data_IF_678762351525
#
_entry.id   IF_678762351525
#
_cell.length_a   1.000
_cell.length_b   1.000
_cell.length_c   1.000
_cell.angle_alpha   90.00
_cell.angle_beta   90.00
_cell.angle_gamma   90.00
#
_symmetry.space_group_name_H-M   'P 1'
#
loop_
_entity.id
_entity.type
_entity.pdbx_description
1 polymer ?
#
# COMPACT_ATOMS: atom_id res chain seq x y z
N UNK A 1 -15.93 -55.10 -30.87
CA UNK A 1 -15.47 -53.86 -31.42
C UNK A 1 -14.83 -53.48 -30.63
N UNK A 2 -13.52 -54.28 -30.19
CA UNK A 2 -12.45 -53.77 -28.86
C UNK A 2 -11.93 -52.64 -29.52
N UNK A 3 -11.84 -51.16 -28.53
CA UNK A 3 -11.35 -50.08 -28.60
C UNK A 3 -10.05 -50.35 -28.40
N UNK A 4 -9.18 -50.16 -28.75
CA UNK A 4 -7.48 -50.38 -29.17
C UNK A 4 -7.20 -48.95 -28.38
N UNK A 5 -6.78 -48.82 -26.47
CA UNK A 5 -6.47 -47.93 -26.12
C UNK A 5 -4.95 -47.77 -26.96
N UNK A 6 -4.77 -47.21 -27.46
CA UNK A 6 -3.03 -47.06 -27.69
C UNK A 6 -2.25 -46.44 -26.72
N UNK A 7 -1.41 -47.67 -26.16
CA UNK A 7 -0.45 -47.12 -25.39
C UNK A 7 0.93 -46.58 -25.68
N UNK A 8 1.20 -45.00 -25.39
CA UNK A 8 2.37 -44.65 -25.78
C UNK A 8 3.07 -44.86 -25.31
N UNK A 9 4.55 -44.81 -25.98
CA UNK A 9 5.87 -45.93 -25.67
C UNK A 9 5.68 -44.74 -24.32
N UNK A 10 6.58 -45.90 -23.15
CA UNK A 10 7.07 -45.20 -21.97
C UNK A 10 8.36 -45.10 -22.36
N UNK A 11 9.03 -44.06 -22.45
CA UNK A 11 10.15 -43.72 -22.68
C UNK A 11 10.71 -43.88 -21.13
N UNK A 12 11.84 -45.02 -21.29
CA UNK A 12 12.29 -45.81 -20.08
C UNK A 12 12.99 -44.61 -18.85
N UNK A 13 13.74 -43.74 -19.28
CA UNK A 13 14.49 -42.98 -18.39
C UNK A 13 13.52 -41.82 -17.45
N UNK A 14 12.41 -41.34 -18.25
CA UNK A 14 11.50 -40.43 -17.35
C UNK A 14 10.61 -41.30 -16.04
N UNK A 15 10.56 -42.56 -16.27
CA UNK A 15 9.51 -43.55 -15.28
C UNK A 15 10.32 -43.69 -13.99
N UNK A 16 11.96 -43.77 -14.23
CA UNK A 16 12.82 -43.91 -12.98
C UNK A 16 12.96 -42.31 -12.31
N UNK A 17 13.06 -41.20 -12.64
CA UNK A 17 12.77 -39.84 -12.30
C UNK A 17 11.79 -39.91 -11.73
N UNK A 18 10.48 -39.66 -12.25
CA UNK A 18 9.14 -39.98 -11.92
C UNK A 18 9.05 -40.70 -10.25
N UNK A 19 9.50 -41.78 -10.59
CA UNK A 19 9.33 -42.41 -8.99
C UNK A 19 10.24 -42.08 -8.11
N UNK A 20 11.54 -41.69 -8.70
CA UNK A 20 12.34 -41.54 -7.65
C UNK A 20 11.77 -40.03 -6.78
N UNK A 21 10.92 -38.91 -7.56
CA UNK A 21 10.57 -37.82 -7.00
C UNK A 21 9.06 -38.02 -6.05
N UNK A 22 8.52 -39.64 -7.01
CA UNK A 22 6.95 -39.64 -5.45
C UNK A 22 7.25 -40.15 -4.59
N UNK A 23 9.07 -41.01 -4.47
CA UNK A 23 9.27 -41.97 -3.04
C UNK A 23 9.76 -40.38 -2.34
N UNK A 24 10.46 -39.63 -2.71
CA UNK A 24 10.74 -37.90 -2.46
C UNK A 24 10.00 -36.73 -2.22
N UNK A 25 8.73 -36.86 -1.89
CA UNK A 25 7.63 -35.55 -2.10
C UNK A 25 8.82 -34.26 -1.85
N UNK A 26 9.20 -34.30 -0.43
CA UNK A 26 9.95 -33.28 -0.27
C UNK A 26 10.87 -32.46 -1.09
N UNK A 27 11.85 -34.01 -1.54
CA UNK A 27 12.91 -33.50 -2.60
C UNK A 27 11.96 -32.23 -3.48
N UNK A 28 11.45 -33.26 -4.12
CA UNK A 28 10.61 -32.46 -5.54
C UNK A 28 10.20 -31.45 -5.36
N UNK A 29 9.63 -31.25 -4.35
CA UNK A 29 9.12 -29.85 -3.64
C UNK A 29 10.34 -28.66 -3.75
N UNK A 30 11.33 -29.21 -3.04
CA UNK A 30 12.48 -28.22 -2.87
C UNK A 30 13.30 -28.14 -4.09
N UNK A 31 13.61 -28.48 -4.79
CA UNK A 31 14.51 -28.40 -6.08
C UNK A 31 13.07 -27.54 -6.78
N UNK A 32 11.45 -27.86 -6.76
CA UNK A 32 11.11 -26.85 -7.57
C UNK A 32 10.86 -25.72 -7.27
N UNK A 33 11.14 -25.20 -5.98
CA UNK A 33 10.64 -24.14 -5.34
C UNK A 33 12.36 -23.55 -5.03
N UNK A 34 13.29 -24.22 -5.31
CA UNK A 34 14.67 -23.51 -5.12
C UNK A 34 14.99 -22.44 -6.38
N UNK A 35 14.55 -22.24 -7.23
CA UNK A 35 14.38 -21.38 -8.37
C UNK A 35 14.39 -19.95 -8.01
N UNK A 36 12.84 -20.17 -7.27
CA UNK A 36 11.71 -19.03 -6.75
C UNK A 36 13.11 -18.55 -5.77
N UNK A 37 13.11 -19.68 -4.92
CA UNK A 37 13.64 -19.23 -3.75
C UNK A 37 15.10 -19.00 -3.65
N UNK A 38 15.99 -19.11 -4.45
CA UNK A 38 17.20 -18.41 -4.62
C UNK A 38 16.98 -17.00 -5.37
N UNK A 39 16.23 -16.97 -6.27
CA UNK A 39 15.92 -15.66 -6.68
C UNK A 39 15.28 -14.53 -5.69
N UNK A 40 14.61 -14.70 -4.97
CA UNK A 40 13.89 -14.46 -3.94
C UNK A 40 15.09 -13.84 -3.17
N UNK A 41 15.82 -14.89 -2.62
CA UNK A 41 16.59 -14.86 -1.17
C UNK A 41 17.74 -14.12 -1.96
N UNK A 42 19.05 -14.19 -2.66
CA UNK A 42 19.87 -13.84 -2.82
C UNK A 42 19.56 -12.63 -3.75
N UNK A 43 19.03 -12.32 -4.87
CA UNK A 43 18.42 -10.92 -6.01
C UNK A 43 18.07 -9.91 -4.87
N UNK A 44 16.50 -10.50 -4.49
CA UNK A 44 15.51 -9.55 -3.48
C UNK A 44 16.45 -9.09 -1.94
N UNK A 45 16.23 -10.02 -1.43
CA UNK A 45 16.89 -10.09 -0.28
C UNK A 45 18.52 -9.84 -0.45
N UNK A 46 19.07 -10.31 -1.06
CA UNK A 46 20.26 -9.89 -0.63
C UNK A 46 20.84 -8.48 -1.30
N UNK A 47 20.30 -7.99 -2.29
CA UNK A 47 19.86 -6.75 -2.67
C UNK A 47 19.67 -5.53 -1.98
N UNK A 48 18.95 -5.86 -0.95
CA UNK A 48 17.90 -4.80 0.38
C UNK A 48 18.87 -5.14 1.18
N UNK A 49 19.25 -6.22 1.83
CA UNK A 49 21.00 -6.44 2.99
C UNK A 49 21.96 -5.74 2.62
N UNK A 50 22.27 -5.75 1.30
CA UNK A 50 23.32 -4.98 0.99
C UNK A 50 23.04 -3.34 1.17
N UNK A 51 21.90 -3.03 0.80
CA UNK A 51 21.52 -1.13 0.87
C UNK A 51 21.41 -0.85 2.04
N UNK A 52 20.96 -1.68 3.07
CA UNK A 52 20.96 -1.50 4.52
C UNK A 52 22.23 -1.57 4.71
N UNK A 53 22.87 -2.21 4.40
CA UNK A 53 24.64 -2.21 5.01
C UNK A 53 24.99 -0.87 4.73
N UNK A 54 24.64 -0.57 3.20
CA UNK A 54 25.54 0.64 3.07
C UNK A 54 25.03 1.90 4.06
N UNK A 55 23.84 1.98 4.53
CA UNK A 55 23.56 3.05 5.45
C UNK A 55 24.47 3.48 6.93
N UNK A 56 25.44 2.25 7.13
CA UNK A 56 26.42 2.36 8.01
C UNK A 56 27.95 3.31 7.17
N UNK A 57 28.02 3.02 6.29
CA UNK A 57 29.44 3.54 5.27
C UNK A 57 29.38 5.07 5.80
N UNK A 58 30.56 5.51 5.33
CA UNK A 58 30.62 7.18 5.65
C UNK A 58 30.57 7.87 4.07
N UNK A 59 29.80 9.00 3.77
CA UNK A 59 30.28 9.39 3.22
C UNK A 59 30.59 10.70 2.69
N UNK A 60 31.57 10.82 2.00
CA UNK A 60 32.89 11.99 1.78
C UNK A 60 32.35 13.07 0.98
N UNK A 61 31.72 14.31 1.73
CA UNK A 61 31.23 15.46 1.03
C UNK A 61 31.87 16.44 -0.12
N UNK A 62 33.50 16.48 0.13
CA UNK A 62 34.56 17.00 -0.66
C UNK A 62 34.32 16.08 -1.94
N UNK A 63 34.69 14.65 -1.83
CA UNK A 63 35.28 14.02 -2.87
C UNK A 63 33.88 13.02 -3.10
N UNK A 64 32.73 13.44 -3.23
CA UNK A 64 31.67 12.94 -3.37
C UNK A 64 31.34 11.36 -3.31
N UNK A 65 32.02 10.82 -2.62
CA UNK A 65 32.63 9.51 -2.54
C UNK A 65 32.32 8.74 -1.55
N UNK A 66 31.39 7.06 -1.19
CA UNK A 66 31.23 6.49 -0.08
C UNK A 66 32.58 5.88 0.02
N UNK A 67 33.05 5.72 0.95
CA UNK A 67 33.91 4.97 2.19
C UNK A 67 33.23 3.73 2.90
N UNK A 68 34.11 2.79 2.72
CA UNK A 68 33.51 1.39 3.30
C UNK A 68 33.30 1.71 5.03
N UNK A 69 33.97 3.06 5.35
CA UNK A 69 34.12 2.97 7.21
C UNK A 69 32.81 3.18 7.65
N UNK A 70 32.62 2.12 8.90
CA UNK A 70 31.86 2.10 9.43
C UNK A 70 31.56 3.26 10.34
N UNK A 71 29.82 3.75 10.37
CA UNK A 71 29.86 4.92 11.09
C UNK A 71 28.01 5.21 11.70
N UNK A 72 27.54 5.15 12.93
CA UNK A 72 26.08 5.39 13.02
C UNK A 72 25.77 6.98 12.71
N UNK A 73 26.75 7.41 11.81
CA UNK A 73 26.35 9.01 11.84
C UNK A 73 24.77 9.32 11.29
N UNK A 74 24.93 8.70 9.78
CA UNK A 74 23.71 8.70 9.01
C UNK A 74 22.58 7.95 10.17
N UNK A 75 22.53 7.74 10.82
CA UNK A 75 21.21 6.91 11.84
C UNK A 75 21.11 7.71 12.77
N UNK A 76 22.17 8.80 13.34
CA UNK A 76 22.35 9.83 14.36
C UNK A 76 21.66 10.92 13.53
N UNK A 77 21.76 11.23 12.20
CA UNK A 77 21.50 11.99 11.27
C UNK A 77 19.55 11.87 11.09
N UNK A 78 19.28 11.01 10.90
CA UNK A 78 17.36 11.10 10.98
C UNK A 78 17.06 11.64 12.45
N UNK A 79 17.49 11.84 13.31
CA UNK A 79 17.09 12.44 14.62
C UNK A 79 16.82 13.66 14.67
N UNK A 80 17.60 14.10 13.85
CA UNK A 80 18.07 16.17 13.51
C UNK A 80 16.62 16.61 13.17
N UNK A 81 16.68 17.62 13.65
CA UNK A 81 14.91 18.09 13.36
C UNK A 81 14.19 18.39 12.28
N UNK A 82 15.29 18.36 11.14
CA UNK A 82 14.66 18.74 9.75
C UNK A 82 14.38 17.26 9.28
N UNK A 83 15.42 16.13 9.42
CA UNK A 83 15.27 14.87 9.14
C UNK A 83 13.65 13.86 9.99
N UNK A 84 13.82 14.65 10.55
CA UNK A 84 12.75 14.17 11.92
C UNK A 84 11.37 14.43 11.70
N UNK A 85 11.12 15.98 10.87
CA UNK A 85 10.10 16.80 10.71
C UNK A 85 9.31 15.92 9.31
N UNK A 86 10.45 15.46 8.68
CA UNK A 86 9.91 14.77 7.33
C UNK A 86 9.29 13.26 7.68
N UNK A 87 10.20 12.78 8.97
CA UNK A 87 9.33 11.23 8.89
C UNK A 87 8.22 11.29 9.68
N UNK A 88 7.78 12.81 10.77
CA UNK A 88 6.60 12.99 10.87
C UNK A 88 5.72 13.32 10.05
N UNK A 89 5.91 14.35 8.94
CA UNK A 89 5.24 14.63 8.14
C UNK A 89 4.40 13.51 7.38
N UNK A 90 5.41 11.96 6.89
CA UNK A 90 5.08 11.30 6.02
C UNK A 90 4.59 10.23 6.70
N UNK A 91 4.20 9.86 8.44
CA UNK A 91 4.20 9.35 9.34
C UNK A 91 2.53 9.60 8.98
N UNK A 92 2.33 11.07 9.47
CA UNK A 92 0.86 11.59 9.46
C UNK A 92 -0.05 11.22 8.50
N UNK A 93 0.71 11.83 7.17
CA UNK A 93 0.14 11.83 6.18
C UNK A 93 -0.45 10.06 5.59
N UNK A 94 0.43 9.04 6.06
CA UNK A 94 0.25 7.50 6.04
C UNK A 94 -0.76 7.29 6.59
N UNK A 95 -0.97 7.63 7.98
CA UNK A 95 -2.00 7.27 9.16
C UNK A 95 -3.33 7.76 8.44
N UNK A 96 -2.83 9.37 8.30
CA UNK A 96 -4.88 9.86 7.54
C UNK A 96 -5.47 9.22 7.17
N UNK A 97 -4.88 9.20 5.56
CA UNK A 97 -4.95 8.67 4.12
C UNK A 97 -5.44 7.01 4.81
N UNK A 98 -4.60 6.10 5.38
CA UNK A 98 -5.49 4.74 5.67
C UNK A 98 -6.58 5.17 6.16
N UNK A 99 -6.73 5.52 7.37
CA UNK A 99 -7.87 6.24 8.43
C UNK A 99 -9.19 6.66 7.25
N UNK A 100 -9.08 7.15 6.37
CA UNK A 100 -10.21 7.91 5.46
C UNK A 100 -10.18 6.71 4.71
N UNK A 101 -9.23 6.00 3.71
CA UNK A 101 -9.26 4.41 2.84
C UNK A 101 -10.39 3.80 3.70
N UNK A 102 -10.43 3.70 5.29
CA UNK A 102 -10.76 2.94 5.98
C UNK A 102 -12.43 3.17 6.13
N UNK A 103 -12.52 4.52 6.27
CA UNK A 103 -14.22 5.30 6.46
C UNK A 103 -14.72 5.28 4.87
N UNK A 104 -14.24 5.37 4.19
CA UNK A 104 -14.82 5.12 2.80
C UNK A 104 -14.90 3.67 1.67
N UNK A 105 -13.36 3.81 2.18
CA UNK A 105 -14.05 2.02 1.30
C UNK A 105 -15.18 1.13 2.21
N UNK A 106 -15.54 0.93 3.83
CA UNK A 106 -16.11 0.21 3.94
C UNK A 106 -17.79 -0.24 3.31
N UNK A 107 -18.52 1.58 3.42
CA UNK A 107 -19.84 1.56 2.90
C UNK A 107 -19.70 1.45 1.89
N UNK A 108 -18.22 1.77 0.55
CA UNK A 108 -18.70 1.28 -0.88
C UNK A 108 -18.57 -0.47 -0.97
N UNK A 109 -17.71 -1.19 0.27
CA UNK A 109 -17.28 -2.74 -0.32
C UNK A 109 -18.56 -3.24 0.55
N UNK A 110 -19.31 -2.49 1.64
CA UNK A 110 -20.59 -3.45 2.21
C UNK A 110 -21.88 -3.39 1.62
N UNK A 111 -22.00 -1.99 0.58
CA UNK A 111 -22.76 -1.97 -0.85
C UNK A 111 -22.73 -2.98 -1.47
N UNK A 112 -21.26 -2.74 -2.08
CA UNK A 112 -20.59 -4.27 -3.09
C UNK A 112 -20.98 -5.86 -2.62
N UNK A 113 -20.87 -5.51 -1.62
CA UNK A 113 -21.10 -7.50 -0.93
C UNK A 113 -21.92 -7.70 -0.54
N UNK A 114 -23.13 -6.73 -0.24
CA UNK A 114 -24.11 -7.25 0.16
C UNK A 114 -25.71 -6.76 -1.25
N UNK A 115 -25.32 -5.49 -1.75
CA UNK A 115 -26.40 -4.85 -2.30
C UNK A 115 -26.37 -5.29 -4.07
N UNK A 116 -25.34 -5.56 -3.95
CA UNK A 116 -25.21 -6.30 -5.70
C UNK A 116 -24.84 -7.61 -6.20
N UNK A 117 -25.53 -8.02 -7.04
CA UNK A 117 -25.65 -9.05 -7.83
C UNK A 117 -25.13 -8.67 -8.97
N UNK A 118 -25.01 -10.32 -10.22
CA UNK A 118 -24.71 -10.50 -11.54
C UNK A 118 -24.08 -9.34 -12.23
N UNK A 119 -24.67 -8.55 -13.10
CA UNK A 119 -23.88 -7.31 -14.03
C UNK A 119 -23.28 -6.04 -13.20
N UNK A 120 -23.99 -5.84 -12.29
CA UNK A 120 -24.11 -4.51 -11.34
C UNK A 120 -23.11 -4.96 -10.60
N UNK A 121 -22.95 -6.10 -9.76
CA UNK A 121 -21.03 -6.40 -8.87
C UNK A 121 -20.24 -6.29 -9.97
N UNK A 122 -20.45 -7.01 -11.34
CA UNK A 122 -18.98 -6.77 -11.58
C UNK A 122 -18.94 -5.78 -12.65
N UNK A 123 -19.95 -4.37 -12.66
CA UNK A 123 -19.97 -2.82 -12.94
C UNK A 123 -18.85 -2.59 -11.78
N UNK A 124 -19.30 -2.95 -10.58
CA UNK A 124 -18.41 -2.20 -9.53
C UNK A 124 -17.48 -2.60 -9.32
N UNK A 125 -16.71 -3.67 -9.44
CA UNK A 125 -15.84 -4.23 -9.43
C UNK A 125 -14.80 -3.76 -10.50
N UNK A 126 -15.12 -3.46 -11.97
CA UNK A 126 -14.62 -2.91 -12.82
C UNK A 126 -14.03 -1.53 -12.55
N UNK A 127 -15.36 -0.91 -12.16
CA UNK A 127 -14.70 0.45 -11.12
C UNK A 127 -13.73 0.88 -10.94
N UNK A 128 -14.21 -0.08 -9.73
CA UNK A 128 -12.98 0.23 -8.45
C UNK A 128 -11.65 -0.30 -9.17
N UNK A 129 -11.28 -1.24 -10.14
CA UNK A 129 -10.47 -2.01 -10.73
C UNK A 129 -9.77 -0.89 -11.50
N UNK A 130 -10.73 0.26 -12.50
CA UNK A 130 -10.32 0.95 -13.54
C UNK A 130 -8.89 1.74 -13.49
N UNK A 131 -9.33 2.05 -12.43
CA UNK A 131 -8.31 2.87 -12.24
C UNK A 131 -6.64 2.62 -11.40
N UNK A 132 -6.68 1.49 -11.37
CA UNK A 132 -5.34 0.44 -11.07
C UNK A 132 -4.69 0.19 -12.26
N UNK A 133 -5.05 0.14 -13.74
CA UNK A 133 -4.94 -0.10 -14.44
C UNK A 133 -4.44 1.00 -15.81
N UNK A 134 -4.72 2.54 -14.89
CA UNK A 134 -3.95 3.68 -15.54
C UNK A 134 -2.63 3.93 -15.09
N UNK A 135 -2.06 4.27 -15.89
CA UNK A 135 -0.24 4.70 -15.26
C UNK A 135 -0.46 5.53 -14.22
N UNK A 136 0.25 5.18 -13.15
CA UNK A 136 0.31 5.68 -11.78
C UNK A 136 0.92 7.50 -12.05
N UNK A 137 1.89 7.72 -13.10
CA UNK A 137 2.57 9.06 -13.14
C UNK A 137 1.77 9.63 -14.05
N UNK A 138 0.59 8.51 -14.52
CA UNK A 138 -0.27 9.65 -15.48
C UNK A 138 -1.53 10.32 -14.75
N UNK A 139 -1.80 9.32 -13.55
CA UNK A 139 -2.90 9.54 -12.78
C UNK A 139 -2.36 11.06 -11.48
N UNK A 140 -0.92 10.85 -11.38
CA UNK A 140 -0.94 11.93 -10.59
C UNK A 140 -0.72 13.37 -11.39
N UNK A 141 -0.13 13.52 -12.53
CA UNK A 141 -0.16 14.42 -13.52
C UNK A 141 -1.47 15.00 -13.89
N UNK A 142 -2.29 13.67 -13.84
CA UNK A 142 -4.33 14.26 -14.20
C UNK A 142 -4.69 15.25 -13.11
N UNK A 143 -4.08 14.74 -11.70
CA UNK A 143 -4.73 15.23 -10.53
C UNK A 143 -4.65 16.59 -10.12
N UNK A 144 -2.96 16.80 -10.18
CA UNK A 144 -2.13 18.05 -10.35
C UNK A 144 -2.80 19.36 -11.36
N UNK A 145 -3.20 18.53 -12.50
CA UNK A 145 -4.05 19.78 -13.66
C UNK A 145 -5.60 19.93 -12.85
N UNK A 146 -6.15 18.71 -12.33
CA UNK A 146 -7.95 18.58 -11.92
C UNK A 146 -7.33 19.64 -10.88
N UNK A 147 -6.50 19.85 -9.63
CA UNK A 147 -6.62 20.32 -8.71
C UNK A 147 -6.01 22.02 -8.57
N UNK A 148 -5.54 22.15 -10.12
CA UNK A 148 -4.81 23.47 -10.20
C UNK A 148 -6.34 24.53 -9.65
N UNK A 149 -5.61 26.04 -9.87
CA UNK A 149 -6.69 27.45 -9.76
C UNK A 149 -7.62 26.94 -10.85
N UNK A 150 -7.23 27.10 -11.65
CA UNK A 150 -8.13 26.93 -12.86
C UNK A 150 -8.67 25.56 -13.91
N UNK A 151 -8.62 24.49 -12.50
CA UNK A 151 -8.47 23.11 -12.71
C UNK A 151 -10.35 23.04 -12.53
N UNK A 152 -10.79 21.69 -12.91
CA UNK A 152 -11.95 21.43 -13.01
C UNK A 152 -12.57 21.38 -11.62
N UNK A 153 -12.10 20.74 -10.38
CA UNK A 153 -11.84 21.04 -8.95
C UNK A 153 -12.83 22.65 -8.80
N UNK A 154 -11.95 23.36 -8.88
CA UNK A 154 -11.98 24.73 -8.47
C UNK A 154 -13.23 25.11 -9.25
N UNK A 155 -13.49 25.52 -10.79
CA UNK A 155 -14.79 24.92 -11.52
C UNK A 155 -16.05 24.74 -10.90
N UNK A 156 -15.76 23.65 -10.26
CA UNK A 156 -17.22 22.90 -9.53
C UNK A 156 -17.44 23.35 -8.08
N UNK A 157 -16.06 23.72 -7.52
CA UNK A 157 -16.44 24.62 -6.04
C UNK A 157 -17.15 25.90 -6.15
N UNK A 158 -16.78 26.91 -7.15
CA UNK A 158 -17.08 27.71 -7.60
C UNK A 158 -18.50 28.03 -8.28
N UNK A 159 -18.78 26.90 -8.58
CA UNK A 159 -20.41 27.00 -9.04
C UNK A 159 -21.25 26.39 -7.79
N UNK A 160 -20.66 25.91 -6.99
CA UNK A 160 -21.27 25.26 -5.52
C UNK A 160 -21.40 26.17 -4.98
N UNK A 161 -21.06 27.74 -4.87
CA UNK A 161 -20.98 28.96 -3.90
C UNK A 161 -19.79 28.53 -2.80
N UNK A 162 -18.74 26.88 -2.55
CA UNK A 162 -18.10 26.53 -1.62
C UNK A 162 -16.61 26.84 -1.67
N UNK A 163 -16.43 27.79 -2.91
CA UNK A 163 -15.36 28.82 -3.08
C UNK A 163 -15.14 29.26 -1.47
N UNK A 164 -15.24 30.56 -0.61
CA UNK A 164 -14.98 31.10 0.89
C UNK A 164 -14.25 29.91 1.64
N UNK A 165 -15.30 28.88 1.75
CA UNK A 165 -14.96 27.60 2.22
C UNK A 165 -13.71 26.68 2.03
N UNK A 166 -13.29 26.42 0.96
CA UNK A 166 -12.23 26.00 0.33
C UNK A 166 -11.13 27.39 0.79
N UNK A 167 -11.27 28.57 0.26
CA UNK A 167 -10.01 29.55 0.85
C UNK A 167 -9.64 29.81 2.22
N UNK A 168 -10.98 29.39 2.97
CA UNK A 168 -11.01 29.36 4.62
C UNK A 168 -10.03 28.03 5.12
N UNK A 169 -10.41 26.42 4.49
CA UNK A 169 -9.30 25.71 4.62
C UNK A 169 -8.08 25.52 4.23
N UNK A 170 -7.74 26.15 2.73
CA UNK A 170 -6.22 26.31 2.18
C UNK A 170 -4.96 27.73 3.38
N UNK A 171 -6.08 28.38 3.93
CA UNK A 171 -5.33 29.40 5.13
C UNK A 171 -4.95 28.76 6.09
N UNK A 172 -5.85 27.36 6.20
CA UNK A 172 -5.17 26.57 8.05
C UNK A 172 -3.55 26.61 7.78
N UNK A 173 -3.10 26.13 8.90
CA UNK A 173 -1.33 26.27 8.66
C UNK A 173 -0.89 24.58 8.47
N UNK A 174 -2.22 23.95 9.05
CA UNK A 174 -2.13 22.30 8.61
C UNK A 174 -1.77 21.79 7.56
N UNK A 175 -3.06 22.78 6.49
CA UNK A 175 -3.52 22.32 5.62
C UNK A 175 -2.07 23.09 4.23
N UNK A 176 -2.09 24.24 4.26
CA UNK A 176 -1.16 24.89 3.33
C UNK A 176 -1.68 25.27 2.03
N UNK A 177 -0.74 26.40 1.49
CA UNK A 177 -1.04 26.36 -0.24
C UNK A 177 -1.81 27.35 -0.73
N UNK A 178 -1.54 28.03 -1.58
CA UNK A 178 -2.84 28.69 -2.46
C UNK A 178 -3.97 28.31 -3.07
N UNK A 179 -3.38 26.67 -3.58
CA UNK A 179 -4.24 26.28 -4.45
C UNK A 179 -4.64 24.58 -3.66
N UNK A 180 -5.61 24.25 -4.37
CA UNK A 180 -5.76 23.14 -3.96
C UNK A 180 -3.99 21.98 -4.45
N UNK A 181 -3.97 21.80 -5.46
CA UNK A 181 -2.61 21.37 -6.36
C UNK A 181 -1.74 21.54 -5.15
N UNK A 182 -1.34 22.87 -4.37
CA UNK A 182 0.17 23.30 -3.74
C UNK A 182 -0.64 23.01 -2.27
N UNK A 183 -1.77 22.90 -1.74
CA UNK A 183 -2.22 22.28 -0.38
C UNK A 183 -1.31 20.69 0.20
N UNK A 184 -1.38 20.26 1.27
CA UNK A 184 -1.87 19.34 1.88
C UNK A 184 -2.66 18.06 1.99
N UNK A 185 -3.61 19.06 1.78
CA UNK A 185 -5.37 18.84 1.13
C UNK A 185 -5.43 18.05 0.16
N UNK A 186 -4.87 18.40 -0.98
CA UNK A 186 -4.63 18.33 -2.21
C UNK A 186 -3.97 17.01 -2.63
N UNK A 187 -2.56 17.24 -1.54
CA UNK A 187 -1.68 15.77 -1.78
C UNK A 187 -2.33 14.54 -1.32
N UNK A 188 -3.29 14.72 -0.09
CA UNK A 188 -4.18 13.98 0.74
C UNK A 188 -5.11 13.56 -0.07
N UNK A 189 -5.91 14.34 -1.11
CA UNK A 189 -6.83 13.70 -1.75
C UNK A 189 -6.34 12.64 -3.17
N UNK A 190 -5.16 13.08 -3.64
CA UNK A 190 -4.63 12.34 -4.68
C UNK A 190 -4.24 11.05 -4.45
N UNK A 191 -3.89 10.59 -2.97
CA UNK A 191 -3.39 9.70 -2.26
C UNK A 191 -4.02 8.64 -1.79
N UNK A 192 -5.45 9.67 -1.25
CA UNK A 192 -6.80 8.66 -1.10
C UNK A 192 -7.12 8.08 -1.86
N UNK A 193 -7.36 8.50 -3.06
CA UNK A 193 -7.75 8.38 -4.45
C UNK A 193 -7.15 6.73 -5.10
N UNK A 194 -5.31 7.23 -5.41
CA UNK A 194 -4.86 6.24 -6.04
C UNK A 194 -4.82 4.81 -4.89
N UNK A 195 -4.69 4.86 -3.73
CA UNK A 195 -4.49 3.90 -2.77
C UNK A 195 -6.34 3.24 -2.32
N UNK A 196 -7.51 4.10 -2.64
CA UNK A 196 -8.82 3.68 -2.40
C UNK A 196 -8.76 2.21 -2.63
N UNK A 197 -8.69 1.95 -3.99
CA UNK A 197 -8.82 0.64 -4.36
C UNK A 197 -8.36 -0.93 -3.46
N UNK A 198 -7.46 -0.30 -3.35
CA UNK A 198 -6.25 -1.37 -2.46
C UNK A 198 -7.14 -1.68 -0.80
N UNK A 199 -7.57 -0.79 -0.16
CA UNK A 199 -8.31 -0.74 0.43
C UNK A 199 -9.99 -1.66 0.51
N UNK A 200 -10.63 -0.80 -0.44
CA UNK A 200 -12.06 -1.65 -1.15
C UNK A 200 -12.00 -2.79 -1.23
N UNK A 201 -11.17 -3.30 -2.26
CA UNK A 201 -11.20 -5.31 -2.85
C UNK A 201 -10.73 -6.38 -1.39
N UNK A 202 -9.47 -5.70 -0.63
CA UNK A 202 -9.64 -6.48 0.34
C UNK A 202 -10.87 -6.52 1.52
N UNK A 203 -11.69 -5.67 1.86
CA UNK A 203 -12.74 -5.44 2.70
C UNK A 203 -14.12 -5.47 2.20
N UNK A 204 -14.01 -5.75 0.82
CA UNK A 204 -15.23 -6.30 -0.06
C UNK A 204 -15.07 -7.89 -0.31
N UNK A 205 -14.10 -8.68 -0.05
CA UNK A 205 -13.36 -10.03 0.05
C UNK A 205 -14.09 -10.13 0.93
N UNK A 206 -13.66 -9.85 2.38
CA UNK A 206 -14.03 -10.04 3.64
C UNK A 206 -15.61 -10.33 3.96
N UNK A 207 -15.77 -8.95 3.44
CA UNK A 207 -17.60 -8.97 3.52
C UNK A 207 -18.40 -9.69 2.82
N UNK A 208 -17.88 -10.53 1.96
CA UNK A 208 -18.42 -10.92 1.27
C UNK A 208 -18.87 -13.02 1.81
N UNK A 209 -17.30 -13.06 2.25
CA UNK A 209 -17.51 -14.24 3.06
C UNK A 209 -17.92 -14.82 4.57
N UNK A 210 -18.61 -13.20 4.64
CA UNK A 210 -19.56 -13.07 5.85
C UNK A 210 -21.04 -13.70 5.57
N UNK A 211 -21.20 -15.17 6.51
CA UNK A 211 -22.78 -16.21 6.08
C UNK A 211 -24.11 -15.11 6.08
N UNK A 212 -24.75 -14.82 5.10
CA UNK A 212 -25.87 -14.41 6.02
C UNK A 212 -26.76 -14.79 6.97
N UNK A 213 -26.70 -16.28 7.14
CA UNK A 213 -27.56 -16.85 9.16
C UNK A 213 -26.87 -16.00 9.79
N UNK A 214 -25.42 -15.51 10.19
CA UNK A 214 -25.12 -15.00 11.19
C UNK A 214 -25.96 -13.64 11.14
N UNK A 215 -26.07 -12.52 9.75
CA UNK A 215 -26.96 -11.77 10.45
C UNK A 215 -28.44 -11.90 10.91
N UNK A 216 -29.03 -12.81 10.16
CA UNK A 216 -30.43 -13.27 10.78
C UNK A 216 -30.49 -13.69 12.26
N UNK A 217 -29.67 -14.49 12.16
CA UNK A 217 -29.39 -14.76 13.98
C UNK A 217 -29.40 -13.70 14.55
N UNK A 218 -28.47 -13.04 14.48
CA UNK A 218 -28.45 -11.54 14.96
C UNK A 218 -29.55 -11.09 15.16
N UNK A 219 -30.53 -10.66 13.96
CA UNK A 219 -31.85 -9.99 13.96
C UNK A 219 -33.04 -11.00 14.73
N UNK A 220 -33.04 -12.24 14.75
CA UNK A 220 -33.83 -12.96 15.77
C UNK A 220 -33.58 -12.98 17.07
N UNK A 221 -32.01 -12.53 17.48
CA UNK A 221 -31.84 -12.21 18.91
C UNK A 221 -32.28 -11.00 19.67
N UNK A 222 -32.67 -10.18 18.06
CA UNK A 222 -33.73 -9.11 18.67
C UNK A 222 -32.68 -7.78 18.87
N UNK A 223 -31.44 -8.05 17.67
CA UNK A 223 -30.19 -6.83 17.98
C UNK A 223 -30.77 -5.76 17.14
N UNK A 224 -30.12 -4.56 17.47
CA UNK A 224 -30.78 -3.19 16.32
C UNK A 224 -28.99 -2.79 15.51
N UNK A 225 -29.58 -2.90 14.52
CA UNK A 225 -28.46 -2.44 13.14
C UNK A 225 -27.14 -2.40 13.78
N UNK A 226 -27.15 -1.43 14.94
CA UNK A 226 -25.72 -1.02 15.32
C UNK A 226 -25.36 -1.94 15.63
N UNK A 227 -25.69 -2.78 16.36
CA UNK A 227 -25.19 -4.11 17.40
C UNK A 227 -24.66 -4.64 16.80
N UNK A 228 -25.70 -5.48 15.50
CA UNK A 228 -25.18 -5.89 14.64
C UNK A 228 -23.72 -5.97 14.07
N UNK A 229 -23.62 -4.98 13.17
CA UNK A 229 -22.88 -3.93 12.81
C UNK A 229 -21.34 -4.20 14.11
N UNK A 230 -21.22 -3.70 15.06
CA UNK A 230 -20.03 -3.48 15.91
C UNK A 230 -19.72 -5.00 16.53
N UNK A 231 -21.35 -6.01 16.76
CA UNK A 231 -20.39 -7.26 17.13
C UNK A 231 -20.38 -8.39 16.24
N UNK A 232 -21.25 -8.49 15.03
CA UNK A 232 -20.71 -9.57 14.10
C UNK A 232 -20.14 -8.93 13.26
N UNK A 233 -20.81 -7.82 12.30
CA UNK A 233 -20.14 -7.17 10.72
C UNK A 233 -18.95 -6.85 10.79
N UNK A 234 -18.25 -5.78 12.01
CA UNK A 234 -17.03 -4.97 12.13
C UNK A 234 -16.16 -6.66 12.63
N UNK A 235 -16.23 -7.00 13.84
CA UNK A 235 -15.16 -8.23 13.90
C UNK A 235 -14.64 -8.87 12.76
N UNK A 236 -15.69 -9.49 12.03
CA UNK A 236 -15.47 -10.49 10.38
C UNK A 236 -14.71 -9.49 9.56
N UNK A 237 -14.82 -8.16 9.22
CA UNK A 237 -14.35 -7.08 8.24
C UNK A 237 -12.60 -7.30 8.61
N UNK A 238 -12.18 -7.03 10.33
CA UNK A 238 -11.15 -6.32 10.85
C UNK A 238 -9.95 -7.53 10.29
N UNK A 239 -9.88 -8.59 9.40
CA UNK A 239 -8.88 -8.96 8.25
C UNK A 239 -9.01 -8.42 7.16
N UNK A 240 -10.04 -7.81 6.25
CA UNK A 240 -10.24 -7.23 5.30
C UNK A 240 -9.47 -6.00 5.69
N UNK A 241 -9.94 -5.06 6.16
CA UNK A 241 -9.41 -3.62 6.70
C UNK A 241 -7.87 -3.96 7.39
N UNK A 242 -7.45 -4.86 7.76
CA UNK A 242 -5.90 -5.02 8.17
C UNK A 242 -5.45 -5.23 7.00
N UNK A 243 -5.55 -6.09 5.99
CA UNK A 243 -4.82 -6.28 4.92
C UNK A 243 -4.64 -5.05 4.25
N UNK A 244 -6.39 -4.29 3.61
CA UNK A 244 -6.28 -3.04 2.95
C UNK A 244 -5.17 -1.97 3.67
N UNK A 245 -5.50 -2.00 5.00
CA UNK A 245 -4.65 -0.95 5.61
C UNK A 245 -3.34 -1.05 5.63
N UNK A 246 -2.85 -2.42 5.46
CA UNK A 246 -1.07 -2.66 5.39
C UNK A 246 -0.65 -1.92 4.10
N UNK A 247 -1.68 -2.26 2.71
CA UNK A 247 -1.41 -1.86 1.84
C UNK A 247 -1.18 0.07 1.63
N UNK A 248 -2.28 0.36 1.62
CA UNK A 248 -2.34 1.87 2.15
C UNK A 248 -1.25 2.24 2.62
N UNK A 249 -1.25 2.04 3.90
CA UNK A 249 -0.27 2.86 5.02
C UNK A 249 1.29 2.77 3.85
N UNK A 250 1.20 1.43 3.49
CA UNK A 250 2.44 1.12 3.06
C UNK A 250 3.07 1.71 1.88
N UNK A 251 2.06 1.43 0.73
CA UNK A 251 2.36 2.12 -0.48
C UNK A 251 2.31 3.89 0.01
N UNK A 252 1.70 4.47 0.53
CA UNK A 252 2.37 6.08 0.98
C UNK A 252 3.11 6.24 1.90
N UNK A 253 3.89 5.44 2.88
CA UNK A 253 4.86 5.65 3.16
C UNK A 253 6.00 5.56 2.51
N UNK A 254 6.51 4.71 1.31
CA UNK A 254 7.37 4.81 0.01
C UNK A 254 6.91 5.79 -1.07
N UNK A 255 6.24 6.45 -1.20
CA UNK A 255 5.48 7.26 -2.26
C UNK A 255 6.58 8.34 -2.52
N UNK A 256 6.99 8.42 -3.34
CA UNK A 256 8.14 9.71 -3.62
C UNK A 256 7.23 10.65 -4.76
N UNK A 257 6.67 9.93 -5.44
CA UNK A 257 5.44 10.50 -6.84
C UNK A 257 4.77 12.12 -6.21
N UNK A 258 4.01 11.14 -5.85
CA UNK A 258 2.81 12.44 -5.37
C UNK A 258 3.23 13.57 -4.56
N UNK A 259 3.89 13.46 -3.41
CA UNK A 259 4.53 14.48 -3.12
C UNK A 259 5.95 15.53 -3.35
N UNK A 260 6.15 15.19 -4.72
CA UNK A 260 6.61 15.27 -5.77
C UNK A 260 5.63 16.31 -6.44
N UNK A 261 5.03 16.58 -6.68
CA UNK A 261 4.09 16.72 -7.86
C UNK A 261 3.27 17.57 -7.19
N UNK A 262 2.74 17.27 -6.25
CA UNK A 262 0.99 17.52 -5.72
C UNK A 262 1.76 18.00 -4.04
N UNK A 263 0.98 18.88 -3.50
CA UNK A 263 1.24 19.37 -2.22
C UNK A 263 2.20 20.29 -1.69
N UNK A 264 2.03 21.10 -0.72
CA UNK A 264 3.34 22.08 -0.16
C UNK A 264 4.82 21.51 -0.44
N UNK A 265 5.53 22.79 -0.57
CA UNK A 265 7.14 22.74 -0.94
C UNK A 265 7.51 21.51 0.29
N UNK A 266 8.85 20.42 0.25
CA UNK A 266 9.08 19.78 1.41
C UNK A 266 9.27 18.17 1.31
N UNK A 267 9.64 17.68 2.19
CA UNK A 267 9.94 16.09 1.52
C UNK A 267 9.57 15.55 2.47
N UNK A 268 9.28 14.13 1.71
CA UNK A 268 9.03 13.03 2.07
C UNK A 268 9.64 11.89 2.28
N UNK A 269 9.79 10.43 3.14
CA UNK A 269 10.94 9.85 3.22
C UNK A 269 11.58 9.53 1.67
N UNK A 270 10.35 8.86 0.80
CA UNK A 270 10.73 8.36 -0.43
C UNK A 270 11.48 9.51 -1.05
N UNK A 271 10.69 10.47 -1.05
CA UNK A 271 11.32 12.22 -1.86
C UNK A 271 12.85 12.17 -1.35
N UNK A 272 13.20 12.25 -0.20
CA UNK A 272 14.63 12.34 0.48
C UNK A 272 15.26 11.03 -0.11
N UNK A 273 15.06 9.80 0.11
CA UNK A 273 15.51 8.44 -0.34
C UNK A 273 15.99 8.70 -2.27
N UNK A 274 15.09 9.45 -2.99
CA UNK A 274 15.04 9.26 -4.46
C UNK A 274 16.26 10.41 -4.43
N UNK A 275 16.20 11.63 -3.78
CA UNK A 275 17.13 12.71 -3.80
C UNK A 275 18.22 12.50 -3.49
N UNK A 276 18.28 11.81 -2.10
CA UNK A 276 19.88 11.20 -1.60
C UNK A 276 20.56 10.54 -2.81
N UNK A 277 19.79 9.61 -3.42
CA UNK A 277 20.65 9.09 -4.18
C UNK A 277 20.45 9.07 -5.77
N UNK A 278 19.81 10.16 -6.29
CA UNK A 278 19.75 10.21 -7.60
C UNK A 278 20.78 11.53 -7.52
N UNK A 279 20.29 12.57 -7.12
CA UNK A 279 20.86 14.23 -7.13
C UNK A 279 22.43 14.24 -6.33
N UNK A 280 21.89 13.86 -4.93
CA UNK A 280 23.56 13.84 -4.27
C UNK A 280 24.62 12.64 -4.28
N UNK A 281 23.80 11.35 -4.96
CA UNK A 281 24.47 10.57 -4.87
C UNK A 281 24.93 9.68 -2.94
N UNK A 282 24.37 10.56 -2.28
CA UNK A 282 24.62 9.98 -0.90
C UNK A 282 23.95 8.68 -0.22
N UNK A 283 24.54 7.71 -1.40
CA UNK A 283 23.95 6.54 -0.92
C UNK A 283 24.01 6.24 0.46
N UNK A 284 24.58 5.85 1.49
CA UNK A 284 24.67 5.87 3.29
C UNK A 284 23.05 6.64 3.74
N UNK A 285 23.03 7.81 3.13
CA UNK A 285 22.16 8.54 4.05
C UNK A 285 20.81 7.85 3.27
N UNK A 286 20.39 7.79 1.94
CA UNK A 286 19.33 7.54 0.79
C UNK A 286 19.24 5.56 2.12
N UNK A 287 20.36 4.84 2.13
CA UNK A 287 20.38 3.92 2.77
C UNK A 287 19.42 4.09 4.33
N UNK A 288 19.74 4.65 5.23
CA UNK A 288 19.36 5.04 5.98
C UNK A 288 17.66 5.41 6.57
N UNK A 289 17.52 6.81 5.68
CA UNK A 289 16.10 6.71 5.40
C UNK A 289 15.51 5.79 4.90
N UNK A 290 15.80 4.72 4.29
CA UNK A 290 15.01 3.60 3.50
C UNK A 290 15.04 2.32 5.09
N UNK A 291 15.52 2.64 5.99
CA UNK A 291 15.10 1.96 7.24
C UNK A 291 13.99 2.08 7.93
N UNK A 292 14.10 3.39 7.96
CA UNK A 292 12.68 4.26 8.94
C UNK A 292 11.19 3.46 8.18
N UNK A 293 11.16 3.64 7.13
CA UNK A 293 9.64 2.77 6.35
C UNK A 293 9.65 1.41 6.71
N UNK A 294 11.18 0.50 6.47
CA UNK A 294 11.03 -0.76 7.19
C UNK A 294 10.63 -0.91 8.77
N UNK A 295 10.97 -0.16 9.21
CA UNK A 295 11.06 -0.08 10.92
C UNK A 295 9.02 0.24 11.15
N UNK A 296 8.81 1.18 10.22
CA UNK A 296 7.46 1.40 10.70
C UNK A 296 6.39 0.88 10.33
N UNK A 297 6.99 -0.09 9.08
CA UNK A 297 6.03 -1.04 8.58
C UNK A 297 5.66 -2.37 9.32
N UNK A 298 7.07 -2.11 9.95
CA UNK A 298 7.39 -3.65 10.71
C UNK A 298 6.51 -3.58 12.27
N UNK A 299 6.28 -2.32 13.06
CA UNK A 299 5.70 -2.09 13.88
C UNK A 299 4.48 -1.56 13.75
N UNK A 300 3.95 -1.53 12.37
CA UNK A 300 2.33 -1.36 11.92
C UNK A 300 1.72 -2.95 11.95
N UNK A 301 2.87 -3.76 11.06
CA UNK A 301 2.37 -5.35 10.84
C UNK A 301 2.12 -6.15 12.74
N UNK A 302 3.46 -5.65 13.14
CA UNK A 302 3.07 -6.08 14.69
C UNK A 302 1.91 -5.62 15.63
N UNK A 303 1.78 -4.53 15.32
CA UNK A 303 -0.24 -3.97 16.10
C UNK A 303 -0.88 -4.35 15.17
N UNK A 304 -1.23 -4.87 14.08
CA UNK A 304 -2.41 -5.29 13.27
C UNK A 304 -2.80 -6.56 13.51
N UNK A 305 -1.39 -7.49 14.05
CA UNK A 305 -1.30 -8.83 14.70
C UNK A 305 -2.30 -9.28 15.95
N UNK A 306 -1.43 -8.08 16.85
CA UNK A 306 -2.45 -7.61 18.14
C UNK A 306 -3.78 -7.59 17.83
N UNK A 307 -4.38 -6.74 17.13
CA UNK A 307 -5.78 -7.07 16.74
C UNK A 307 -6.44 -8.02 16.36
N UNK A 308 -5.53 -9.34 15.90
CA UNK A 308 -6.35 -10.36 15.54
C UNK A 308 -6.88 -10.74 14.11
N UNK A 309 -6.22 -9.50 13.55
CA UNK A 309 -6.31 -9.69 11.66
C UNK A 309 -5.57 -10.63 11.34
N UNK A 310 -4.82 -11.70 11.52
CA UNK A 310 -3.91 -12.55 10.93
C UNK A 310 -4.61 -14.30 11.86
N UNK A 311 -5.57 -13.90 12.55
CA UNK A 311 -6.14 -15.26 13.27
C UNK A 311 -7.55 -15.82 12.48
N UNK A 312 -8.02 -15.09 11.25
CA UNK A 312 -9.11 -15.49 10.29
C UNK A 312 -8.47 -15.79 9.06
N UNK A 313 -7.05 -15.88 9.30
CA UNK A 313 -6.56 -16.89 7.73
C UNK A 313 -5.81 -17.86 7.90
#
# INVERSE_FOLDING_TARGET
MAMNVLQSPSRPGLGKVSGFFWRNPGLGLFLLLLGPLMWFGIVYFGSLLTLLWQGFYTFDDFTMSVTPELTLANIRALFNPANYDIIVRTLTMAGAVTIASVILAFPMAWYMARYTSGKMKAFFYIAVMLPMWASYIVKAYAWTLLLAKDGVAQWFLHHLGLEPLLTAFLTLPAVGGNTLSTSGLGRFLVFLYIWLPFMILPVQAALERLPPSLLQASADLGARPRQTFRYVVLPLAIPGIAAGSIFTFSLTLGDFIVPQLVGPPGYFIGNMVYSQQGAIGNMPMAAAFTLVPIVLIALYLAFVKRLGAFDAL
#
